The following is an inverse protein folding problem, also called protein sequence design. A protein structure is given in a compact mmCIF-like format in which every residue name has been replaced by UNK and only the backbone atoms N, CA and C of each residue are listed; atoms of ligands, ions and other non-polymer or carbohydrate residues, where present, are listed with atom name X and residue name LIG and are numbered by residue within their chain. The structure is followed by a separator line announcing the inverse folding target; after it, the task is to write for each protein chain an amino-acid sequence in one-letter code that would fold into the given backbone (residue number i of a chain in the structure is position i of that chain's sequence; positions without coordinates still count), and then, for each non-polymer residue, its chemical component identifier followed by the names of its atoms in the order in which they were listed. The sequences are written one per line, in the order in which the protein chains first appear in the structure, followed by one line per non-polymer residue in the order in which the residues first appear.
data_IF_579778906773
#
_entry.id   IF_579778906773
#
_cell.length_a   1.000
_cell.length_b   1.000
_cell.length_c   1.000
_cell.angle_alpha   90.00
_cell.angle_beta   90.00
_cell.angle_gamma   90.00
#
_symmetry.space_group_name_H-M   'P 1'
#
loop_
_entity.id
_entity.type
_entity.pdbx_description
1 polymer ?
#
# COMPACT_ATOMS: atom_id res chain seq x y z
N UNK A 1 0.23 -24.34 12.08
CA UNK A 1 0.70 -24.73 10.82
C UNK A 1 -0.17 -23.93 9.40
N UNK A 2 -1.63 -24.24 9.32
CA UNK A 2 -2.67 -24.13 8.25
C UNK A 2 -2.56 -22.23 8.07
N UNK A 3 -3.38 -21.67 9.39
CA UNK A 3 -3.41 -20.62 9.58
C UNK A 3 -1.73 -19.93 9.37
N UNK A 4 -0.70 -19.91 9.76
CA UNK A 4 0.31 -19.00 9.11
C UNK A 4 0.73 -19.22 7.52
N UNK A 5 0.06 -20.37 6.84
CA UNK A 5 0.75 -20.42 5.45
C UNK A 5 -0.71 -19.41 4.78
N UNK A 6 -1.86 -19.89 5.74
CA UNK A 6 -2.76 -18.56 4.97
C UNK A 6 -2.68 -17.15 5.07
N UNK A 7 -2.17 -16.80 6.11
CA UNK A 7 -1.90 -15.33 6.85
C UNK A 7 -0.57 -14.79 5.64
N UNK A 8 0.40 -15.46 5.52
CA UNK A 8 1.26 -15.64 4.81
C UNK A 8 0.91 -15.23 2.91
N UNK A 9 -0.01 -15.92 2.41
CA UNK A 9 -0.76 -15.64 1.55
C UNK A 9 -1.56 -14.72 1.17
N UNK A 10 -2.69 -14.28 2.34
CA UNK A 10 -3.54 -13.10 2.37
C UNK A 10 -2.40 -11.87 2.02
N UNK A 11 -0.61 -12.27 2.96
CA UNK A 11 -0.21 -10.56 3.53
C UNK A 11 0.40 -10.51 1.43
N UNK A 12 1.04 -11.79 0.94
CA UNK A 12 1.71 -11.53 -0.49
C UNK A 12 0.85 -10.79 -1.06
N UNK A 13 -0.39 -11.38 -1.36
CA UNK A 13 -1.93 -10.86 -2.04
C UNK A 13 -2.46 -9.38 -1.76
N UNK A 14 -2.40 -9.09 -1.15
CA UNK A 14 -2.09 -7.85 -0.50
C UNK A 14 -1.02 -6.77 -1.02
N UNK A 15 0.02 -7.37 -0.71
CA UNK A 15 1.57 -7.18 -1.04
C UNK A 15 1.80 -6.89 -2.94
N UNK A 16 0.93 -7.53 -3.74
CA UNK A 16 0.99 -7.73 -4.57
C UNK A 16 0.21 -6.52 -5.21
N UNK A 17 -1.41 -6.53 -4.34
CA UNK A 17 -2.26 -5.19 -4.60
C UNK A 17 -1.60 -4.14 -4.21
N UNK A 18 -0.76 -3.95 -3.55
CA UNK A 18 -0.13 -2.48 -2.94
C UNK A 18 0.77 -2.17 -4.45
N UNK A 19 1.50 -3.06 -4.77
CA UNK A 19 2.30 -2.24 -5.71
C UNK A 19 1.65 -2.47 -7.14
N UNK A 20 0.73 -3.20 -7.45
CA UNK A 20 0.11 -2.97 -8.88
C UNK A 20 -0.59 -1.44 -8.74
N UNK A 21 -1.03 -1.25 -7.71
CA UNK A 21 -1.15 -0.02 -7.80
C UNK A 21 -0.99 0.94 -7.04
N UNK A 22 0.61 1.24 -6.89
CA UNK A 22 0.99 1.94 -6.98
C UNK A 22 1.96 2.23 -8.13
N UNK A 23 2.20 1.20 -8.64
CA UNK A 23 2.47 1.27 -10.51
C UNK A 23 1.66 2.10 -11.47
N UNK A 24 0.64 1.88 -10.89
CA UNK A 24 -0.61 2.14 -12.05
C UNK A 24 -0.51 4.04 -11.82
N UNK A 25 -0.83 3.95 -9.77
CA UNK A 25 -0.92 5.36 -10.31
C UNK A 25 0.21 5.94 -10.12
N UNK A 26 1.40 5.73 -9.89
CA UNK A 26 2.49 6.43 -10.15
C UNK A 26 2.82 6.81 -12.11
N UNK A 27 2.10 5.99 -12.63
CA UNK A 27 2.67 5.90 -14.36
C UNK A 27 1.46 6.69 -14.84
N UNK A 28 0.25 6.63 -14.13
CA UNK A 28 -0.71 7.13 -14.80
C UNK A 28 -1.31 8.30 -14.39
N UNK A 29 -1.18 8.51 -13.11
CA UNK A 29 -1.28 10.10 -12.58
C UNK A 29 -0.11 11.20 -13.20
N UNK A 30 1.33 10.86 -13.66
CA UNK A 30 1.63 11.58 -14.47
C UNK A 30 1.09 12.29 -15.58
N UNK A 31 0.65 11.05 -16.36
CA UNK A 31 -0.07 11.55 -17.79
C UNK A 31 -1.61 12.07 -17.60
N UNK A 32 -1.89 12.00 -16.93
CA UNK A 32 -2.75 12.68 -16.39
C UNK A 32 -3.51 13.95 -16.18
N UNK A 33 -2.30 14.43 -15.30
CA UNK A 33 -1.68 15.51 -14.47
C UNK A 33 -1.52 16.59 -15.83
N UNK A 34 -0.69 15.95 -16.88
CA UNK A 34 -0.04 16.44 -17.91
C UNK A 34 -1.16 16.79 -19.12
N UNK A 35 -2.21 15.97 -19.47
CA UNK A 35 -2.67 16.34 -20.53
C UNK A 35 -4.45 17.54 -19.49
N UNK A 36 -4.56 17.03 -18.30
CA UNK A 36 -5.29 18.38 -17.23
C UNK A 36 -4.59 19.57 -17.40
N UNK A 37 -3.39 19.86 -17.56
CA UNK A 37 -2.61 21.15 -17.13
C UNK A 37 -2.21 21.52 -18.30
N UNK A 38 -1.56 20.83 -19.38
CA UNK A 38 -0.62 20.87 -20.81
C UNK A 38 0.45 21.14 -20.21
N UNK A 39 1.09 20.70 -18.84
CA UNK A 39 2.62 21.34 -18.45
C UNK A 39 3.13 20.03 -18.19
N UNK A 40 4.44 19.90 -18.69
CA UNK A 40 5.42 18.39 -18.04
C UNK A 40 5.88 18.95 -17.01
N UNK A 41 5.94 20.51 -16.80
CA UNK A 41 6.65 20.39 -15.30
C UNK A 41 5.81 20.30 -13.87
N UNK A 42 4.14 20.27 -13.91
CA UNK A 42 2.89 19.96 -13.11
C UNK A 42 2.58 18.60 -13.55
N UNK A 43 3.36 17.84 -14.59
CA UNK A 43 2.74 16.62 -14.27
C UNK A 43 3.63 15.29 -13.31
N UNK A 44 4.05 16.11 -12.94
CA UNK A 44 5.11 14.74 -11.59
C UNK A 44 5.13 15.22 -10.23
N UNK A 45 3.82 16.38 -9.96
CA UNK A 45 3.43 16.80 -8.94
C UNK A 45 2.86 15.74 -8.09
N UNK A 46 1.34 14.87 -8.69
CA UNK A 46 0.43 14.22 -8.28
C UNK A 46 1.47 13.14 -7.65
N UNK A 47 2.37 12.74 -8.57
CA UNK A 47 2.76 11.05 -7.67
C UNK A 47 4.04 11.62 -6.95
N UNK A 48 4.80 12.70 -6.65
CA UNK A 48 5.58 13.21 -5.76
C UNK A 48 4.52 13.48 -4.35
N UNK A 49 3.19 13.67 -4.60
CA UNK A 49 2.41 14.36 -2.91
C UNK A 49 2.13 12.74 -2.58
N UNK A 50 2.14 11.25 -3.33
CA UNK A 50 2.20 10.71 -2.71
C UNK A 50 3.35 10.22 -2.40
N UNK A 51 4.34 10.56 -2.58
CA UNK A 51 6.15 9.98 -2.13
C UNK A 51 6.06 10.86 -0.97
N UNK A 52 5.37 12.09 -0.69
CA UNK A 52 5.85 13.22 0.27
C UNK A 52 4.69 12.33 1.62
N UNK A 53 3.71 12.24 1.00
CA UNK A 53 2.63 11.56 1.98
C UNK A 53 3.16 10.09 2.77
N UNK A 54 3.59 9.21 1.77
CA UNK A 54 3.93 8.18 1.95
C UNK A 54 5.39 8.21 3.52
N UNK A 55 6.26 9.27 3.06
CA UNK A 55 7.63 9.50 4.18
C UNK A 55 6.53 10.31 5.39
N UNK A 56 6.01 11.26 5.49
CA UNK A 56 5.33 12.03 6.15
C UNK A 56 4.61 11.10 7.31
N UNK A 57 3.07 9.48 6.49
CA UNK A 57 2.85 9.01 6.89
C UNK A 57 3.91 7.98 7.87
N UNK A 58 4.87 7.88 7.59
CA UNK A 58 5.44 6.40 7.72
C UNK A 58 5.38 6.46 9.34
N UNK A 59 6.20 7.16 10.28
CA UNK A 59 6.31 7.43 11.83
C UNK A 59 4.85 7.06 12.04
N UNK A 60 3.82 8.29 11.89
CA UNK A 60 2.09 7.70 12.52
C UNK A 60 1.88 6.69 11.97
N UNK A 61 1.87 5.88 11.01
CA UNK A 61 1.52 4.82 10.75
C UNK A 61 2.01 3.27 11.46
N UNK A 62 3.03 3.86 11.85
CA UNK A 62 3.75 2.93 13.09
C UNK A 62 3.60 3.20 14.45
N UNK A 63 3.07 4.11 14.82
CA UNK A 63 2.76 4.76 16.41
C UNK A 63 1.72 3.92 16.21
N UNK A 64 0.36 4.17 15.17
CA UNK A 64 -1.17 3.90 15.19
C UNK A 64 -0.99 2.23 15.24
N UNK A 65 -0.29 1.78 14.55
CA UNK A 65 -0.29 0.04 14.95
C UNK A 65 -0.24 -0.34 15.68
N UNK A 66 1.12 0.14 16.50
CA UNK A 66 1.58 -0.16 17.49
C UNK A 66 0.36 0.34 18.60
N UNK A 67 -0.49 1.38 18.73
CA UNK A 67 -1.40 1.37 19.09
C UNK A 67 -2.55 0.61 19.73
N UNK A 68 -3.25 0.41 17.90
CA UNK A 68 -4.02 -0.28 18.06
C UNK A 68 -4.22 -1.64 17.10
N UNK A 69 -3.01 -1.92 16.64
CA UNK A 69 -2.65 -3.22 16.37
C UNK A 69 -2.61 -3.52 15.15
N UNK A 70 -1.66 -4.34 14.57
CA UNK A 70 -1.14 -4.49 12.38
C UNK A 70 -3.02 -4.31 11.60
N UNK A 71 -3.43 -5.23 12.32
CA UNK A 71 -5.30 -5.28 11.92
C UNK A 71 -5.82 -3.85 11.78
N UNK A 72 -5.91 -3.31 12.39
CA UNK A 72 -6.76 -1.73 11.97
C UNK A 72 -5.92 -0.80 11.40
N UNK A 73 -4.38 -0.76 11.68
CA UNK A 73 -3.77 -0.04 10.65
C UNK A 73 -3.56 -0.09 8.70
N UNK A 74 -3.31 -1.92 8.83
CA UNK A 74 -4.46 -1.91 7.68
C UNK A 74 -5.41 -1.42 7.10
N UNK A 75 -6.76 -1.91 7.80
CA UNK A 75 -7.84 -1.64 7.44
C UNK A 75 -7.75 0.53 7.05
N UNK A 76 -7.44 0.77 8.06
CA UNK A 76 -7.22 2.45 7.99
C UNK A 76 -6.54 2.81 6.61
N UNK A 77 -5.32 2.20 5.93
CA UNK A 77 -4.81 2.13 4.97
C UNK A 77 -5.45 1.70 3.86
N UNK A 78 -5.92 0.76 3.54
CA UNK A 78 -7.05 0.40 2.73
C UNK A 78 -8.54 1.16 2.95
N UNK A 79 -8.69 1.99 3.57
CA UNK A 79 -9.68 3.05 3.35
C UNK A 79 -9.49 4.47 2.86
N UNK A 80 -8.25 4.59 2.96
CA UNK A 80 -7.21 5.80 2.22
C UNK A 80 -7.28 5.07 0.87
N UNK A 81 -6.82 4.28 0.38
CA UNK A 81 -7.20 3.58 -1.10
C UNK A 81 -8.44 3.62 -1.67
N UNK A 82 -9.37 3.58 -0.92
CA UNK A 82 -10.52 3.70 -1.25
C UNK A 82 -11.26 4.62 -1.78
N UNK A 83 -11.03 5.48 -0.69
CA UNK A 83 -10.93 7.26 -0.79
C UNK A 83 -9.96 7.66 -2.04
N UNK A 84 -8.89 7.47 -2.21
CA UNK A 84 -7.73 7.49 -3.50
C UNK A 84 -8.36 7.39 -4.62
N UNK A 85 -8.50 5.67 -4.57
CA UNK A 85 -9.45 5.31 -6.55
C UNK A 85 -10.75 6.30 -6.64
N UNK A 86 -11.45 6.54 -5.32
CA UNK A 86 -12.86 7.09 -5.73
C UNK A 86 -12.40 9.07 -6.06
N UNK A 87 -11.23 9.31 -5.57
CA UNK A 87 -11.18 10.66 -5.45
C UNK A 87 -10.61 10.65 -7.28
N UNK A 88 -9.64 9.86 -7.58
CA UNK A 88 -8.87 9.90 -8.91
C UNK A 88 -9.89 9.50 -9.79
N UNK A 89 -10.52 8.79 -9.73
CA UNK A 89 -12.17 8.66 -10.66
C UNK A 89 -12.81 10.12 -10.71
N UNK A 90 -12.93 10.60 -9.78
CA UNK A 90 -13.87 11.42 -9.72
C UNK A 90 -12.67 13.06 -10.36
N UNK A 91 -11.54 13.05 -10.14
CA UNK A 91 -10.91 14.07 -10.61
C UNK A 91 -10.59 14.40 -11.80
N UNK A 92 -10.85 13.34 -12.95
CA UNK A 92 -10.65 13.05 -13.78
C UNK A 92 -12.36 13.63 -14.58
N UNK A 93 -13.27 13.03 -13.87
CA UNK A 93 -14.90 13.64 -14.72
C UNK A 93 -14.74 15.09 -14.14
N UNK A 94 -14.07 15.30 -13.54
CA UNK A 94 -14.11 16.87 -13.16
C UNK A 94 -13.16 17.85 -13.56
N UNK A 95 -12.11 17.13 -14.83
CA UNK A 95 -10.61 17.75 -14.74
C UNK A 95 -10.34 18.29 -13.84
N UNK A 96 -10.09 17.84 -12.74
CA UNK A 96 -9.96 18.98 -11.38
C UNK A 96 -8.23 18.70 -10.91
N UNK A 97 -7.03 19.16 -11.44
CA UNK A 97 -6.13 18.35 -11.15
C UNK A 97 -6.03 18.18 -9.32
N UNK A 98 -6.70 19.53 -9.07
CA UNK A 98 -6.19 19.67 -7.39
C UNK A 98 -6.74 18.25 -6.66
N UNK A 99 -7.79 17.72 -7.21
CA UNK A 99 -7.93 17.10 -6.70
C UNK A 99 -7.42 15.12 -6.74
N UNK A 100 -7.00 15.16 -8.31
CA UNK A 100 -6.20 14.12 -8.66
C UNK A 100 -4.64 14.38 -7.43
N UNK A 101 -4.17 15.50 -7.11
CA UNK A 101 -3.05 15.63 -5.92
C UNK A 101 -3.65 14.98 -4.56
N UNK A 102 -4.61 15.78 -4.28
CA UNK A 102 -5.26 14.71 -2.96
C UNK A 102 -5.64 13.14 -3.47
N UNK A 103 -6.00 12.95 -4.25
CA UNK A 103 -6.47 11.57 -4.38
C UNK A 103 -4.97 10.25 -4.00
N UNK A 104 -3.97 11.17 -5.20
CA UNK A 104 -2.11 10.60 -4.99
C UNK A 104 -1.62 10.71 -3.00
N UNK A 105 -2.23 11.94 -2.66
CA UNK A 105 -1.83 11.96 -1.49
C UNK A 105 -2.64 10.68 -0.40
N UNK A 106 -3.95 10.84 -0.61
CA UNK A 106 -4.57 9.75 0.27
C UNK A 106 -3.79 8.04 -0.09
N UNK A 107 -3.62 8.21 -1.39
CA UNK A 107 -2.85 6.76 -1.70
C UNK A 107 -1.41 6.48 -1.30
N UNK A 108 -0.60 7.49 -1.10
CA UNK A 108 0.63 7.70 -0.11
C UNK A 108 0.33 7.58 1.78
N UNK A 109 -0.31 7.74 1.85
CA UNK A 109 -1.19 7.17 2.90
C UNK A 109 -1.31 6.20 3.25
N UNK A 110 -2.21 5.23 2.36
CA UNK A 110 -2.19 3.81 2.36
C UNK A 110 -0.97 3.04 2.05
N UNK A 111 0.07 3.71 1.27
CA UNK A 111 1.49 2.79 1.31
C UNK A 111 2.12 3.07 2.06
N UNK A 112 2.37 3.64 3.21
CA UNK A 112 2.52 3.98 4.30
C UNK A 112 2.60 2.97 5.54
N UNK A 113 1.09 2.12 5.11
CA UNK A 113 0.28 1.69 6.23
C UNK A 113 0.78 0.08 5.47
N UNK A 114 0.45 -0.09 4.10
CA UNK A 114 0.97 -1.00 3.65
C UNK A 114 2.38 -1.52 3.61
N UNK A 115 3.60 -1.13 3.57
CA UNK A 115 4.31 -1.36 3.87
C UNK A 115 4.71 -2.15 4.83
N UNK A 116 4.30 -2.35 5.67
CA UNK A 116 3.97 -3.29 7.12
C UNK A 116 3.89 -4.76 6.71
N UNK A 117 3.37 -5.02 5.79
CA UNK A 117 3.14 -6.84 6.02
C UNK A 117 4.04 -7.14 5.39
N UNK A 118 5.55 -6.93 5.32
CA UNK A 118 6.51 -7.51 5.41
C UNK A 118 7.03 -7.75 6.89
N UNK A 119 6.72 -7.24 7.40
CA UNK A 119 7.12 -6.92 8.68
C UNK A 119 5.87 -7.73 10.01
N UNK A 120 4.96 -7.84 9.66
CA UNK A 120 4.00 -8.57 9.69
C UNK A 120 3.61 -9.94 9.49
N UNK A 121 4.27 -10.59 8.44
CA UNK A 121 4.79 -11.82 7.75
C UNK A 121 6.02 -12.36 9.13
N UNK A 122 6.68 -11.28 9.14
CA UNK A 122 7.45 -11.86 10.53
C UNK A 122 6.89 -12.29 11.73
N UNK A 123 5.69 -11.62 12.25
CA UNK A 123 5.05 -11.74 14.01
C UNK A 123 3.84 -12.93 13.33
N UNK A 124 3.44 -13.31 12.26
CA UNK A 124 2.42 -14.48 12.01
C UNK A 124 3.40 -15.87 11.96
N UNK A 125 4.75 -15.76 11.22
CA UNK A 125 5.45 -16.66 11.15
C UNK A 125 6.72 -17.25 12.35
N UNK A 126 6.71 -18.81 12.68
CA UNK A 126 7.34 -19.54 13.43
C UNK A 126 9.22 -19.15 13.31
N UNK A 127 10.01 -18.42 14.05
CA UNK A 127 11.18 -18.01 13.66
C UNK A 127 12.02 -18.77 13.05
N UNK A 128 11.78 -20.25 12.87
CA UNK A 128 12.68 -20.69 11.66
C UNK A 128 12.29 -20.28 10.25
N UNK A 129 10.94 -19.88 10.14
CA UNK A 129 9.92 -19.67 8.76
C UNK A 129 10.35 -18.19 8.53
N UNK A 130 10.77 -17.68 9.58
CA UNK A 130 10.83 -16.00 8.63
C UNK A 130 11.63 -15.89 7.42
N UNK A 131 12.57 -15.70 7.14
CA UNK A 131 13.30 -15.44 5.90
C UNK A 131 11.97 -16.17 4.76
N UNK A 132 11.76 -17.22 5.11
CA UNK A 132 10.74 -17.73 3.31
C UNK A 132 9.20 -16.92 3.56
N UNK A 133 8.98 -16.10 4.75
CA UNK A 133 7.83 -15.62 5.15
C UNK A 133 7.90 -14.32 4.56
N UNK A 134 8.90 -13.53 4.98
CA UNK A 134 9.41 -12.05 3.82
C UNK A 134 9.14 -12.63 2.51
N UNK A 135 10.42 -13.66 2.31
CA UNK A 135 10.59 -13.78 0.94
C UNK A 135 9.43 -14.18 -0.03
N UNK A 136 8.10 -14.80 0.60
CA UNK A 136 6.72 -14.81 -0.27
C UNK A 136 6.12 -13.80 -0.63
N UNK A 137 6.23 -12.85 0.88
CA UNK A 137 5.47 -11.71 0.40
C UNK A 137 6.12 -10.47 -0.53
N UNK A 138 7.48 -10.64 -0.06
CA UNK A 138 8.01 -9.66 -1.46
C UNK A 138 8.20 -10.52 -2.64
N UNK A 139 7.87 -11.42 -3.27
CA UNK A 139 7.26 -12.27 -4.60
C UNK A 139 6.21 -11.66 -5.09
N UNK A 140 4.94 -11.89 -4.32
CA UNK A 140 3.90 -11.19 -4.41
C UNK A 140 4.31 -9.67 -5.14
N UNK A 141 4.84 -9.06 -4.50
CA UNK A 141 5.61 -7.46 -4.93
C UNK A 141 6.02 -7.62 -6.05
N UNK A 142 6.83 -8.81 -6.33
CA UNK A 142 7.59 -8.69 -7.96
C UNK A 142 7.04 -9.40 -8.93
N UNK A 143 5.60 -10.13 -8.92
CA UNK A 143 4.60 -10.46 -9.60
C UNK A 143 3.86 -8.89 -9.70
N UNK A 144 3.65 -8.24 -9.05
CA UNK A 144 2.41 -7.03 -9.39
C UNK A 144 3.43 -6.31 -10.34
N UNK A 145 4.83 -5.66 -9.83
CA UNK A 145 5.44 -5.19 -11.04
C UNK A 145 5.48 -5.78 -12.40
N UNK A 146 6.05 -6.75 -12.47
CA UNK A 146 6.04 -7.24 -13.92
C UNK A 146 4.21 -7.24 -14.46
N UNK A 147 2.85 -7.61 -13.92
CA UNK A 147 2.15 -7.38 -14.41
C UNK A 147 0.64 -6.26 -14.15
N UNK A 148 1.27 -5.52 -13.37
CA UNK A 148 1.04 -4.13 -12.76
C UNK A 148 0.98 -2.75 -14.50
N UNK A 149 1.90 -2.94 -15.55
CA UNK A 149 1.41 -2.31 -16.59
C UNK A 149 0.77 -2.96 -17.73
N UNK A 150 0.81 -4.01 -17.67
CA UNK A 150 -0.27 -5.04 -18.58
C UNK A 150 -1.71 -5.07 -18.28
N UNK A 151 -2.23 -5.00 -16.84
CA UNK A 151 -2.95 -4.93 -16.31
C UNK A 151 -4.01 -3.35 -16.31
N UNK A 152 -3.03 -2.59 -15.98
CA UNK A 152 -3.44 -1.13 -16.12
C UNK A 152 -3.67 -0.67 -17.67
N UNK A 153 -2.95 -1.13 -18.79
CA UNK A 153 -3.61 -1.18 -20.09
C UNK A 153 -4.56 -1.62 -20.53
N UNK A 154 -5.08 -3.06 -19.98
CA UNK A 154 -6.33 -3.94 -20.16
C UNK A 154 -7.49 -2.40 -19.98
N UNK A 155 -7.37 -1.63 -18.77
CA UNK A 155 -8.11 -0.99 -18.30
C UNK A 155 -7.99 0.76 -18.78
N UNK A 156 -7.23 1.12 -20.04
CA UNK A 156 -6.98 2.23 -19.95
C UNK A 156 -7.67 2.30 -21.25
N UNK A 157 -8.15 1.12 -22.04
CA UNK A 157 -9.31 1.14 -23.48
C UNK A 157 -10.39 1.68 -22.66
N UNK A 158 -10.96 2.43 -23.67
CA UNK A 158 -12.44 2.96 -23.26
C UNK A 158 -13.94 2.16 -23.14
N UNK A 159 -13.56 0.95 -22.72
CA UNK A 159 -14.33 -0.31 -22.29
C UNK A 159 -15.42 -0.23 -21.78
N UNK A 160 -15.44 0.07 -20.29
CA UNK A 160 -16.04 0.71 -19.25
C UNK A 160 -16.36 2.52 -18.93
N UNK A 161 -15.53 2.91 -19.94
CA UNK A 161 -16.03 4.23 -18.93
C UNK A 161 -15.30 5.17 -20.60
N UNK A 162 -16.29 6.24 -21.38
CA UNK A 162 -15.74 6.51 -22.43
C UNK A 162 -14.90 7.77 -22.09
N UNK A 163 -14.20 7.74 -20.78
CA UNK A 163 -13.06 8.94 -20.33
C UNK A 163 -11.23 8.25 -20.36
N UNK A 164 -10.76 8.64 -21.18
CA UNK A 164 -9.31 8.27 -21.19
C UNK A 164 -8.22 7.87 -19.90
N UNK A 165 -8.01 7.06 -19.46
CA UNK A 165 -7.52 6.36 -18.05
C UNK A 165 -8.40 6.87 -17.01
N UNK A 166 -9.45 6.91 -16.57
CA UNK A 166 -10.92 6.93 -16.01
C UNK A 166 -10.92 5.04 -15.21
N UNK A 167 -10.34 4.10 -16.45
CA UNK A 167 -10.41 3.01 -16.50
C UNK A 167 -9.35 2.65 -15.53
N UNK A 168 -8.28 2.81 -15.85
CA UNK A 168 -6.80 2.41 -14.79
C UNK A 168 -7.29 2.88 -12.87
N UNK A 169 -7.88 3.87 -12.87
CA UNK A 169 -8.12 4.68 -11.73
C UNK A 169 -9.51 3.39 -10.99
N UNK A 170 -10.37 3.61 -11.68
CA UNK A 170 -10.88 1.98 -11.30
C UNK A 170 -10.68 0.73 -11.26
N UNK A 171 -9.48 0.21 -11.43
CA UNK A 171 -8.77 -0.78 -11.53
C UNK A 171 -8.20 -0.53 -10.21
N UNK A 172 -8.12 0.81 -9.85
CA UNK A 172 -6.70 0.57 -8.39
C UNK A 172 -7.77 0.94 -7.33
N UNK A 173 -9.19 1.39 -7.47
CA UNK A 173 -10.42 0.84 -6.65
C UNK A 173 -10.60 -0.04 -6.52
N UNK A 174 -11.08 -1.03 -7.55
CA UNK A 174 -11.18 -2.15 -7.22
C UNK A 174 -10.13 -3.14 -6.52
N UNK A 175 -8.89 -2.90 -6.93
CA UNK A 175 -8.09 -3.43 -6.05
C UNK A 175 -8.00 -3.00 -4.77
N UNK A 176 -8.19 -1.99 -3.97
CA UNK A 176 -8.39 -1.35 -2.67
C UNK A 176 -9.78 -2.04 -2.26
N UNK A 177 -10.72 -1.98 -2.74
CA UNK A 177 -11.77 -3.45 -2.41
C UNK A 177 -11.37 -4.35 -1.57
N UNK A 178 -10.58 -4.72 -2.95
CA UNK A 178 -9.98 -6.40 -2.29
C UNK A 178 -9.25 -6.69 -1.44
N UNK A 179 -8.39 -5.34 -1.28
CA UNK A 179 -7.33 -5.65 -0.49
C UNK A 179 -7.69 -5.76 1.16
N UNK A 180 -9.36 -4.84 1.43
CA UNK A 180 -9.97 -4.74 2.33
C UNK A 180 -10.67 -5.67 2.87
N UNK A 181 -11.74 -6.43 1.55
CA UNK A 181 -11.35 -7.75 2.17
C UNK A 181 -10.72 -9.08 2.21
N UNK A 182 -9.26 -9.06 1.75
CA UNK A 182 -8.02 -10.27 2.08
C UNK A 182 -8.03 -9.33 3.89
N UNK A 183 -7.45 -8.18 3.48
CA UNK A 183 -7.41 -7.77 5.31
C UNK A 183 -7.96 -8.47 6.29
N UNK A 184 -9.52 -8.26 6.05
CA UNK A 184 -10.77 -8.62 6.61
C UNK A 184 -10.76 -10.31 7.15
N UNK A 185 -9.74 -10.93 6.22
CA UNK A 185 -9.90 -12.66 6.46
C UNK A 185 -8.63 -12.45 7.54
N UNK A 186 -7.45 -11.86 7.30
CA UNK A 186 -5.88 -12.21 8.32
C UNK A 186 -6.31 -11.98 9.72
N UNK A 187 -6.01 -13.28 10.19
CA UNK A 187 -5.98 -13.85 12.14
C UNK A 187 -4.58 -13.44 12.19
N UNK A 188 -4.60 -12.00 13.01
CA UNK A 188 -3.29 -12.19 13.49
C UNK A 188 -3.05 -12.26 14.83
N UNK A 189 -2.26 -13.02 15.56
CA UNK A 189 -2.13 -13.19 16.44
C UNK A 189 -2.42 -11.56 17.60
N UNK A 190 -2.99 -11.82 19.10
CA UNK A 190 -3.39 -10.55 20.02
C UNK A 190 -1.62 -10.32 19.94
N UNK A 191 -1.82 -9.19 20.12
CA UNK A 191 -0.59 -8.18 20.41
C UNK A 191 0.26 -8.75 21.70
N UNK A 192 1.39 -9.44 21.24
CA UNK A 192 2.43 -9.86 22.52
C UNK A 192 2.77 -8.60 22.72
N UNK A 193 3.08 -7.97 24.57
CA UNK A 193 3.16 -7.00 24.67
C UNK A 193 4.77 -7.04 24.31
N UNK A 194 5.65 -5.75 23.68
CA UNK A 194 7.24 -5.71 23.69
C UNK A 194 7.70 -6.11 25.04
N UNK A 195 7.98 -7.60 25.68
CA UNK A 195 8.99 -7.71 26.47
C UNK A 195 10.47 -6.76 26.30
N UNK A 196 10.46 -6.05 26.00
CA UNK A 196 11.77 -5.07 26.65
C UNK A 196 11.52 -4.71 28.27
N UNK A 197 11.45 -5.73 28.49
CA UNK A 197 12.22 -5.34 30.05
C UNK A 197 13.83 -5.58 29.36
N UNK A 198 13.85 -3.98 29.38
CA UNK A 198 15.49 -3.59 29.82
C UNK A 198 15.95 -4.18 31.02
N UNK A 199 16.90 -5.63 30.34
CA UNK A 199 17.95 -5.96 31.56
C UNK A 199 18.79 -5.10 31.03
N UNK A 200 19.58 -4.49 32.06
CA UNK A 200 20.27 -3.53 32.07
C UNK A 200 21.69 -4.29 32.25
N UNK A 201 22.66 -4.17 31.37
CA UNK A 201 23.70 -4.98 31.42
C UNK A 201 24.10 -5.20 33.23
N UNK A 202 24.59 -6.38 33.47
CA UNK A 202 24.85 -6.22 34.93
C UNK A 202 26.35 -6.64 34.55
N UNK A 203 27.04 -6.23 33.72
CA UNK A 203 28.89 -6.05 33.39
C UNK A 203 29.09 -4.83 33.27
N UNK A 204 29.64 -4.42 34.07
CA UNK A 204 30.69 -3.22 33.80
C UNK A 204 32.15 -3.36 33.17
N UNK A 205 32.26 -4.24 33.42
CA UNK A 205 34.02 -5.16 33.21
C UNK A 205 34.36 -5.03 31.88
N UNK A 206 33.31 -4.57 30.87
CA UNK A 206 34.26 -4.95 29.56
C UNK A 206 34.42 -3.67 28.83
N UNK A 207 34.80 -2.65 29.44
CA UNK A 207 35.48 -1.25 28.72
C UNK A 207 37.02 -1.06 29.66
N UNK A 208 37.63 -2.39 29.41
CA UNK A 208 39.19 -1.86 29.86
C UNK A 208 39.50 -2.62 28.72
#
# INVERSE_FOLDING_TARGET
MENVKRNIFLLSMAQFILLASVVTVITYSSLVAKIMTGSTALATIPSATAFIATAMFAFPASIFMKKFGRKKGFFTGAFFACIAGFCAVVSIYLNNYYLLCFATFCHGIYQSFANYYRFTALEVSPPKYHKQAVSYVILGGVFAGLSAPSLAFLFESNFFIPLQYAGTYCLVMALSVVAFFLISQIKLPPKKQPLLKFTPLKNPKLID
#
